data_IF_952903450206
#
_entry.id   IF_952903450206
#
_cell.length_a   1.000
_cell.length_b   1.000
_cell.length_c   1.000
_cell.angle_alpha   90.00
_cell.angle_beta   90.00
_cell.angle_gamma   90.00
#
_symmetry.space_group_name_H-M   'P 1'
#
loop_
_entity.id
_entity.type
_entity.pdbx_description
1 polymer ?
#
# COMPACT_ATOMS: atom_id res chain seq x y z
N UNK A 1 -5.78 19.02 -35.01
CA UNK A 1 -4.33 18.87 -35.79
C UNK A 1 -3.34 17.66 -35.02
N UNK A 2 -3.31 16.88 -36.29
CA UNK A 2 -2.64 15.08 -35.72
C UNK A 2 -0.98 15.88 -35.50
N UNK A 3 -0.36 15.45 -34.79
CA UNK A 3 1.22 15.20 -34.55
C UNK A 3 1.58 14.45 -34.54
N UNK A 4 2.51 13.94 -35.97
CA UNK A 4 3.13 12.47 -36.31
C UNK A 4 4.70 12.80 -35.29
N UNK A 5 4.98 11.88 -34.67
CA UNK A 5 6.82 11.95 -34.65
C UNK A 5 7.32 10.56 -35.76
N UNK A 6 8.64 11.76 -36.27
CA UNK A 6 9.49 11.49 -37.16
C UNK A 6 10.66 10.18 -36.30
N UNK A 7 10.90 9.15 -36.95
CA UNK A 7 11.76 8.65 -37.13
C UNK A 7 13.49 8.49 -37.46
N UNK A 8 14.23 8.58 -36.90
CA UNK A 8 15.60 9.19 -37.29
C UNK A 8 16.32 7.66 -37.75
N UNK A 9 16.71 7.81 -39.04
CA UNK A 9 17.70 6.82 -39.64
C UNK A 9 18.91 7.26 -38.86
N UNK A 10 19.87 6.53 -39.00
CA UNK A 10 21.15 6.60 -38.88
C UNK A 10 22.07 5.27 -39.49
N UNK A 11 22.77 6.41 -40.26
CA UNK A 11 24.19 5.32 -41.55
C UNK A 11 24.64 4.23 -40.96
N UNK A 12 25.04 3.61 -41.79
CA UNK A 12 26.24 2.40 -41.60
C UNK A 12 27.53 2.88 -41.86
N UNK A 13 28.55 2.38 -40.82
CA UNK A 13 29.59 2.88 -40.86
C UNK A 13 30.02 1.64 -39.83
N UNK A 14 30.76 0.82 -40.38
CA UNK A 14 31.56 -0.33 -40.07
C UNK A 14 33.45 -0.09 -38.73
N UNK A 15 33.11 -1.40 -37.99
CA UNK A 15 33.78 -1.43 -36.82
C UNK A 15 33.76 -2.50 -36.54
N UNK A 16 35.01 -3.44 -36.54
CA UNK A 16 35.69 -4.75 -36.15
C UNK A 16 34.94 -5.28 -35.04
N UNK A 17 35.23 -6.53 -35.11
CA UNK A 17 34.74 -7.57 -34.37
C UNK A 17 35.64 -8.06 -33.43
N UNK A 18 35.21 -7.85 -32.11
CA UNK A 18 36.21 -8.60 -31.11
C UNK A 18 35.33 -9.10 -30.29
N UNK A 19 34.98 -10.67 -30.32
CA UNK A 19 34.73 -11.35 -29.28
C UNK A 19 35.43 -11.47 -27.93
N UNK A 20 34.81 -11.16 -26.83
CA UNK A 20 35.12 -11.11 -25.48
C UNK A 20 34.40 -12.55 -25.30
N UNK A 21 34.94 -14.32 -24.97
CA UNK A 21 34.09 -14.48 -24.26
C UNK A 21 33.92 -14.66 -23.26
N UNK A 22 33.38 -13.87 -22.44
CA UNK A 22 32.63 -14.33 -21.16
C UNK A 22 32.07 -15.84 -20.38
N UNK A 23 33.04 -16.41 -20.33
CA UNK A 23 32.47 -18.09 -19.34
C UNK A 23 31.82 -17.55 -18.64
N UNK A 24 30.44 -17.53 -18.84
CA UNK A 24 29.38 -18.04 -17.49
C UNK A 24 29.68 -19.26 -17.15
N UNK A 25 30.56 -19.21 -16.17
CA UNK A 25 30.32 -20.34 -15.02
C UNK A 25 28.83 -20.37 -14.46
N UNK A 26 28.11 -21.53 -14.80
CA UNK A 26 26.75 -21.79 -14.78
C UNK A 26 27.11 -22.63 -14.00
N UNK A 27 26.93 -21.93 -12.34
CA UNK A 27 27.09 -22.67 -10.93
C UNK A 27 25.29 -22.98 -10.90
N UNK A 28 25.03 -24.60 -11.48
CA UNK A 28 23.84 -25.59 -11.57
C UNK A 28 23.57 -25.94 -10.05
N UNK A 29 23.29 -24.81 -9.21
CA UNK A 29 22.21 -24.92 -7.88
C UNK A 29 20.94 -25.31 -8.01
N UNK A 30 20.87 -26.47 -7.95
CA UNK A 30 19.22 -27.14 -8.30
C UNK A 30 18.80 -26.20 -6.71
N UNK A 31 17.94 -25.19 -6.90
CA UNK A 31 17.07 -25.18 -5.97
C UNK A 31 15.53 -25.57 -6.07
N UNK A 32 15.50 -26.65 -4.99
CA UNK A 32 14.07 -27.23 -4.85
C UNK A 32 12.88 -26.40 -4.52
N UNK A 33 12.61 -26.77 -5.83
CA UNK A 33 10.89 -25.81 -5.58
C UNK A 33 10.04 -25.19 -4.83
N UNK A 34 10.78 -23.95 -4.29
CA UNK A 34 9.67 -23.15 -3.55
C UNK A 34 9.59 -22.33 -4.43
N UNK A 35 7.99 -22.05 -5.00
CA UNK A 35 7.59 -21.45 -5.27
C UNK A 35 7.85 -19.90 -4.43
N UNK A 36 7.98 -18.79 -5.58
CA UNK A 36 8.61 -17.30 -4.51
C UNK A 36 7.17 -16.82 -3.48
N UNK A 37 7.84 -16.71 -2.08
CA UNK A 37 6.62 -16.34 -1.36
C UNK A 37 6.34 -15.21 -1.48
N UNK A 38 5.05 -14.35 -1.81
CA UNK A 38 4.58 -13.45 -2.34
C UNK A 38 3.80 -13.00 -3.36
N UNK A 39 3.63 -12.25 -4.03
CA UNK A 39 3.04 -11.30 -5.46
C UNK A 39 4.29 -10.25 -5.66
N UNK A 40 3.73 -9.85 -6.87
CA UNK A 40 4.31 -8.10 -7.26
C UNK A 40 3.50 -7.18 -7.08
N UNK A 41 3.41 -6.06 -7.62
CA UNK A 41 2.47 -5.00 -7.64
C UNK A 41 1.41 -5.66 -8.82
N UNK A 42 -0.02 -5.20 -8.76
CA UNK A 42 -0.78 -5.60 -9.41
C UNK A 42 -0.77 -5.05 -10.95
N UNK A 43 -0.90 -6.00 -11.77
CA UNK A 43 -0.96 -5.56 -13.40
C UNK A 43 -2.36 -5.08 -13.63
N UNK A 44 -2.52 -3.58 -14.56
CA UNK A 44 -3.58 -2.79 -15.02
C UNK A 44 -4.70 -4.19 -15.00
N UNK A 45 -4.32 -4.96 -15.40
CA UNK A 45 -5.97 -5.80 -15.66
C UNK A 45 -6.02 -6.62 -13.85
N UNK A 46 -5.40 -6.67 -13.29
CA UNK A 46 -5.81 -6.93 -11.69
C UNK A 46 -6.80 -5.88 -11.25
N UNK A 47 -5.96 -5.24 -11.35
CA UNK A 47 -6.83 -3.46 -10.89
C UNK A 47 -8.21 -3.83 -11.53
N UNK A 48 -8.25 -3.38 -12.46
CA UNK A 48 -9.55 -3.30 -13.59
C UNK A 48 -10.71 -4.57 -13.41
N UNK A 49 -10.23 -5.78 -13.06
CA UNK A 49 -10.94 -7.19 -12.55
C UNK A 49 -11.44 -6.74 -11.18
N UNK A 50 -10.39 -6.38 -9.83
CA UNK A 50 -10.98 -6.07 -8.97
C UNK A 50 -12.16 -5.23 -8.99
N UNK A 51 -11.74 -3.81 -9.79
CA UNK A 51 -12.72 -3.21 -10.26
C UNK A 51 -14.25 -3.12 -10.27
N UNK A 52 -13.82 -4.46 -11.35
CA UNK A 52 -15.67 -4.94 -11.78
C UNK A 52 -15.98 -5.50 -10.63
N UNK A 53 -15.18 -6.29 -9.68
CA UNK A 53 -15.75 -7.77 -8.88
C UNK A 53 -16.27 -6.55 -7.88
N UNK A 54 -16.00 -4.97 -7.44
CA UNK A 54 -16.40 -3.85 -6.61
C UNK A 54 -17.37 -2.84 -6.93
N UNK A 55 -18.14 -2.91 -6.43
CA UNK A 55 -19.27 -1.42 -6.80
C UNK A 55 -18.47 -0.44 -6.31
N UNK A 56 -18.87 0.82 -6.83
CA UNK A 56 -18.13 1.97 -6.09
C UNK A 56 -18.18 2.48 -4.88
N UNK A 57 -16.82 2.36 -4.48
CA UNK A 57 -16.95 2.59 -2.97
C UNK A 57 -17.04 3.88 -2.86
N UNK A 58 -18.61 3.91 -1.67
CA UNK A 58 -18.86 4.69 -1.21
C UNK A 58 -18.61 4.48 0.68
N UNK A 59 -17.30 5.25 0.94
CA UNK A 59 -17.05 4.84 2.34
C UNK A 59 -16.88 5.95 3.25
N UNK A 60 -16.68 5.62 4.65
CA UNK A 60 -16.59 7.13 5.18
C UNK A 60 -15.32 6.34 6.86
N UNK A 61 -14.78 7.43 7.13
CA UNK A 61 -13.29 7.50 7.88
C UNK A 61 -13.92 7.35 9.60
N UNK A 62 -13.15 6.71 9.92
CA UNK A 62 -13.29 6.52 11.34
C UNK A 62 -14.45 6.34 12.56
N UNK A 63 -15.37 5.57 12.10
CA UNK A 63 -16.20 4.83 13.24
C UNK A 63 -16.08 5.25 14.26
N UNK A 64 -15.50 5.91 14.84
CA UNK A 64 -15.74 6.28 16.16
C UNK A 64 -17.23 6.77 16.61
N UNK A 65 -17.46 6.41 17.91
CA UNK A 65 -18.31 6.64 18.75
C UNK A 65 -18.72 8.22 18.88
N UNK A 66 -19.93 8.72 18.45
CA UNK A 66 -20.26 10.16 18.61
C UNK A 66 -20.32 10.63 20.22
N UNK A 67 -20.75 9.70 20.72
CA UNK A 67 -21.32 9.55 22.55
C UNK A 67 -20.89 8.89 22.87
N UNK A 68 -20.21 9.01 24.59
CA UNK A 68 -20.45 7.55 25.25
C UNK A 68 -21.82 7.09 25.48
N UNK A 69 -21.27 5.48 25.35
CA UNK A 69 -22.67 4.21 25.28
C UNK A 69 -22.96 4.17 23.79
N UNK A 70 -22.63 5.12 22.52
CA UNK A 70 -22.89 4.40 21.00
C UNK A 70 -21.83 3.59 20.51
N UNK A 71 -22.55 2.52 20.65
CA UNK A 71 -21.96 1.83 19.79
C UNK A 71 -21.04 1.68 18.49
N UNK A 72 -19.99 1.28 18.03
CA UNK A 72 -19.49 1.26 16.49
C UNK A 72 -21.02 0.00 15.99
N UNK A 73 -21.57 -0.31 16.14
CA UNK A 73 -22.49 -1.53 15.26
C UNK A 73 -23.41 -0.72 15.04
N UNK A 74 -24.13 0.88 15.86
CA UNK A 74 -24.91 1.96 15.38
C UNK A 74 -24.72 2.54 14.34
N UNK A 75 -23.48 3.37 14.42
CA UNK A 75 -22.74 3.57 13.23
C UNK A 75 -22.64 3.21 11.72
N UNK A 76 -22.25 2.13 11.74
CA UNK A 76 -22.58 0.92 11.13
C UNK A 76 -23.66 0.88 10.21
N UNK A 77 -24.67 0.53 11.13
CA UNK A 77 -26.23 0.22 10.72
C UNK A 77 -26.35 1.70 9.70
N UNK A 78 -26.17 2.67 10.98
CA UNK A 78 -26.54 4.18 10.23
C UNK A 78 -26.13 4.48 8.53
N UNK A 79 -24.87 4.23 8.62
CA UNK A 79 -23.88 4.22 7.51
C UNK A 79 -24.76 3.37 6.02
N UNK A 80 -24.99 2.00 6.67
CA UNK A 80 -25.44 1.20 5.78
C UNK A 80 -26.90 1.68 5.10
N UNK A 81 -27.75 2.29 6.16
CA UNK A 81 -29.10 2.94 5.58
C UNK A 81 -29.16 4.05 5.04
N UNK A 82 -27.79 4.61 4.80
CA UNK A 82 -27.05 5.75 4.04
C UNK A 82 -26.90 5.51 2.74
N UNK A 83 -26.48 4.08 2.75
CA UNK A 83 -25.84 3.58 1.28
C UNK A 83 -24.33 3.61 1.09
N UNK A 84 -23.86 3.96 2.28
CA UNK A 84 -22.28 3.86 2.32
C UNK A 84 -22.24 1.65 1.89
N UNK A 85 -20.88 1.59 1.76
CA UNK A 85 -20.59 0.06 1.27
C UNK A 85 -19.26 -0.30 2.31
N UNK A 86 -18.58 0.79 2.64
CA UNK A 86 -17.31 1.07 3.13
C UNK A 86 -16.62 1.50 4.24
N UNK A 87 -15.88 1.28 4.98
CA UNK A 87 -15.40 1.88 6.20
C UNK A 87 -13.96 2.20 6.48
N UNK A 88 -13.07 2.98 6.15
CA UNK A 88 -11.57 3.00 6.32
C UNK A 88 -11.47 3.42 7.81
N UNK A 89 -10.70 2.70 8.40
CA UNK A 89 -10.58 3.10 10.07
C UNK A 89 -8.76 2.70 10.28
N UNK A 90 -8.36 3.66 11.32
CA UNK A 90 -7.11 3.59 11.68
C UNK A 90 -7.20 2.48 13.53
N UNK A 91 -6.17 1.51 13.64
CA UNK A 91 -6.06 0.41 14.59
C UNK A 91 -5.12 0.89 15.17
N UNK A 92 -5.08 1.04 16.27
CA UNK A 92 -4.13 1.61 17.31
C UNK A 92 -2.98 0.01 18.06
N UNK A 93 -1.77 -0.07 18.37
CA UNK A 93 -0.97 -0.95 19.05
C UNK A 93 -0.44 -1.86 18.30
N UNK A 94 -0.25 -3.14 19.31
CA UNK A 94 0.90 -3.74 18.90
C UNK A 94 0.29 -4.90 17.97
N UNK A 95 0.74 -6.15 16.80
CA UNK A 95 -0.20 -6.81 16.22
C UNK A 95 -1.14 -7.15 16.99
N UNK A 96 -1.07 -8.13 17.90
CA UNK A 96 -1.89 -8.68 18.60
C UNK A 96 -2.92 -8.42 19.05
N UNK A 97 -3.14 -7.14 19.32
CA UNK A 97 -4.17 -6.08 19.44
C UNK A 97 -4.51 -5.56 18.44
N UNK A 98 -4.22 -5.01 17.46
CA UNK A 98 -4.25 -5.03 16.35
C UNK A 98 -5.31 -5.74 15.58
N UNK A 99 -4.98 -7.01 15.41
CA UNK A 99 -5.38 -8.10 15.09
C UNK A 99 -7.14 -8.71 15.44
N UNK A 100 -6.78 -8.36 17.18
CA UNK A 100 -7.85 -8.47 17.57
C UNK A 100 -8.86 -7.72 17.23
N UNK A 101 -8.90 -6.31 17.06
CA UNK A 101 -9.52 -4.82 16.88
C UNK A 101 -10.34 -5.36 15.81
N UNK A 102 -9.16 -5.99 14.55
CA UNK A 102 -9.45 -5.59 13.63
C UNK A 102 -10.72 -7.02 13.23
N UNK A 103 -10.67 -8.34 13.35
CA UNK A 103 -11.29 -8.95 13.54
C UNK A 103 -12.81 -8.90 14.10
N UNK A 104 -12.85 -7.80 15.25
CA UNK A 104 -13.88 -7.48 15.59
C UNK A 104 -14.83 -6.35 14.68
N UNK A 105 -14.24 -5.53 14.00
CA UNK A 105 -14.85 -4.17 13.58
C UNK A 105 -14.77 -5.39 11.80
N UNK A 106 -14.72 -6.07 11.55
CA UNK A 106 -14.26 -7.11 10.37
C UNK A 106 -16.05 -7.57 10.49
N UNK A 107 -16.50 -8.38 11.68
CA UNK A 107 -17.25 -9.25 12.28
C UNK A 107 -18.78 -8.12 12.05
N UNK A 108 -18.57 -7.34 12.22
CA UNK A 108 -19.84 -5.71 12.74
C UNK A 108 -19.92 -5.29 11.66
N UNK A 109 -18.87 -5.09 10.72
CA UNK A 109 -18.99 -4.47 9.35
C UNK A 109 -19.96 -4.82 8.54
N UNK A 110 -19.09 -6.52 8.49
CA UNK A 110 -20.22 -7.16 7.34
C UNK A 110 -21.04 -7.50 7.78
N UNK A 111 -21.32 -7.49 9.14
CA UNK A 111 -22.94 -7.51 9.61
C UNK A 111 -24.14 -6.77 8.97
N UNK A 112 -23.25 -5.61 8.38
CA UNK A 112 -24.07 -4.56 8.13
C UNK A 112 -24.10 -4.23 6.44
N UNK A 113 -23.32 -5.29 5.87
CA UNK A 113 -22.65 -5.45 4.31
C UNK A 113 -21.81 -4.46 3.61
N UNK A 114 -20.60 -4.09 4.88
CA UNK A 114 -20.18 -3.03 4.66
C UNK A 114 -18.52 -3.81 4.58
N UNK A 115 -17.53 -3.55 3.93
CA UNK A 115 -16.29 -3.58 3.58
C UNK A 115 -15.46 -2.95 4.24
N UNK A 116 -14.12 -3.28 4.71
CA UNK A 116 -13.20 -2.52 5.72
C UNK A 116 -11.70 -2.15 4.81
N UNK A 117 -11.56 -0.89 5.03
CA UNK A 117 -10.38 -0.55 4.68
C UNK A 117 -8.84 -0.20 6.04
N UNK A 118 -8.82 -1.16 6.85
CA UNK A 118 -7.48 -0.77 7.66
C UNK A 118 -6.21 0.18 6.97
N UNK A 119 -6.10 0.73 7.87
CA UNK A 119 -5.03 1.76 7.89
C UNK A 119 -3.66 1.00 8.69
N UNK A 120 -2.80 0.97 8.15
CA UNK A 120 -1.73 0.33 9.04
C UNK A 120 -1.11 1.50 9.80
N UNK A 121 -0.57 1.77 10.53
CA UNK A 121 -0.08 2.97 11.70
C UNK A 121 1.55 2.81 11.72
N UNK A 122 1.91 2.83 11.04
CA UNK A 122 3.71 2.75 10.48
C UNK A 122 4.51 3.46 11.24
N UNK A 123 3.98 4.76 11.22
CA UNK A 123 4.38 5.92 11.56
C UNK A 123 4.45 6.17 12.73
N UNK A 124 4.31 5.17 14.06
CA UNK A 124 3.94 5.16 15.15
C UNK A 124 5.39 4.25 15.74
N UNK A 125 5.87 3.74 15.06
CA UNK A 125 6.86 3.39 15.02
C UNK A 125 8.44 3.86 14.48
N UNK A 126 8.57 5.16 13.48
CA UNK A 126 8.89 5.95 13.50
C UNK A 126 9.47 6.97 14.40
N UNK A 127 8.71 7.00 15.26
CA UNK A 127 8.89 7.93 16.05
C UNK A 127 9.97 7.37 17.67
N UNK A 128 10.56 6.50 17.37
CA UNK A 128 10.89 5.60 18.59
C UNK A 128 12.40 6.13 18.48
N UNK A 129 13.24 6.02 19.75
CA UNK A 129 14.27 6.35 19.35
C UNK A 129 15.52 5.79 18.64
N UNK A 130 15.21 4.17 19.06
CA UNK A 130 15.88 3.24 18.41
C UNK A 130 15.05 2.53 16.76
N UNK A 131 15.99 3.24 15.44
CA UNK A 131 15.19 2.90 14.81
C UNK A 131 15.38 1.78 14.18
N UNK A 132 16.41 1.03 14.14
CA UNK A 132 17.11 -0.16 13.69
C UNK A 132 16.09 -1.14 14.34
N UNK A 133 15.46 -0.95 15.96
CA UNK A 133 14.90 -2.05 16.50
C UNK A 133 13.24 -1.96 16.25
N UNK A 134 13.10 -0.09 15.59
CA UNK A 134 11.79 -0.29 15.32
C UNK A 134 11.32 -0.40 14.02
N UNK A 135 12.66 -0.42 13.43
CA UNK A 135 12.28 -0.82 11.84
C UNK A 135 11.44 -2.53 11.93
N UNK A 136 12.48 -3.07 12.72
CA UNK A 136 12.11 -4.64 12.89
C UNK A 136 10.89 -4.83 13.25
N UNK A 137 10.33 -4.29 14.09
CA UNK A 137 9.50 -4.07 14.79
C UNK A 137 8.09 -3.58 14.00
N UNK A 138 7.79 -3.01 12.89
CA UNK A 138 7.31 -2.33 11.98
C UNK A 138 7.23 -3.10 10.94
N UNK A 139 8.28 -4.13 10.74
CA UNK A 139 8.19 -5.30 9.75
C UNK A 139 7.53 -5.83 10.28
N UNK A 140 7.45 -7.05 11.59
CA UNK A 140 7.13 -8.01 12.29
C UNK A 140 5.38 -7.52 12.44
N UNK A 141 4.88 -6.34 12.74
CA UNK A 141 3.77 -5.66 12.54
C UNK A 141 2.90 -5.90 11.27
N UNK A 142 3.34 -5.30 10.12
CA UNK A 142 2.57 -5.15 9.01
C UNK A 142 2.53 -6.72 8.44
N UNK A 143 3.72 -7.82 8.25
CA UNK A 143 3.88 -8.85 7.93
C UNK A 143 2.68 -9.47 9.19
N UNK A 144 2.60 -9.61 10.54
CA UNK A 144 1.63 -10.45 11.18
C UNK A 144 0.11 -10.01 10.69
N UNK A 145 -0.18 -8.70 10.62
CA UNK A 145 -1.61 -8.67 9.88
C UNK A 145 -1.78 -8.48 8.90
N UNK A 146 -0.94 -8.40 7.74
CA UNK A 146 -1.05 -8.74 6.09
C UNK A 146 -1.56 -10.84 6.42
N UNK A 147 -0.55 -11.00 6.92
CA UNK A 147 -0.82 -12.81 6.86
C UNK A 147 -1.80 -12.86 7.25
N UNK A 148 -2.30 -12.29 8.60
CA UNK A 148 -3.32 -13.24 9.27
C UNK A 148 -4.56 -13.16 8.20
N UNK A 149 -4.93 -12.01 7.53
CA UNK A 149 -6.01 -11.57 6.49
C UNK A 149 -5.70 -11.66 5.40
N UNK A 150 -4.77 -12.06 4.94
CA UNK A 150 -4.44 -11.61 3.81
C UNK A 150 -5.20 -12.61 2.20
N UNK A 151 -6.71 -13.60 2.58
CA UNK A 151 -7.63 -13.82 2.40
C UNK A 151 -8.79 -13.36 2.59
N UNK A 152 -9.23 -12.73 3.63
CA UNK A 152 -10.00 -12.24 4.51
C UNK A 152 -11.04 -11.22 2.89
N UNK A 153 -11.39 -11.79 2.55
CA UNK A 153 -13.00 -11.10 1.71
C UNK A 153 -13.36 -9.61 1.95
N UNK A 154 -13.47 -9.41 2.91
CA UNK A 154 -14.31 -7.97 3.79
C UNK A 154 -13.06 -6.91 4.30
N UNK A 155 -11.94 -7.40 3.65
CA UNK A 155 -10.79 -6.14 3.21
C UNK A 155 -11.26 -6.10 2.16
N UNK A 156 -11.32 -4.61 1.96
CA UNK A 156 -11.78 -3.88 0.19
C UNK A 156 -10.09 -4.23 -0.17
N UNK A 157 -9.27 -3.26 0.32
CA UNK A 157 -7.83 -2.66 0.17
C UNK A 157 -6.92 -2.42 1.56
N UNK A 158 -5.38 -2.55 1.43
CA UNK A 158 -5.04 -2.26 2.21
C UNK A 158 -4.36 -0.66 2.42
N UNK A 159 -4.60 -0.11 3.35
CA UNK A 159 -3.84 1.47 3.11
C UNK A 159 -2.63 1.35 4.16
N UNK A 160 -1.74 1.02 3.33
CA UNK A 160 -0.66 0.70 4.57
C UNK A 160 0.46 2.73 5.48
N UNK A 161 -0.39 3.55 4.77
CA UNK A 161 0.18 4.23 5.79
C UNK A 161 -1.04 5.92 5.70
N UNK A 162 -1.47 6.61 6.34
CA UNK A 162 -1.83 7.48 5.96
C UNK A 162 -1.15 9.05 6.23
N UNK A 163 -1.22 9.45 4.85
CA UNK A 163 -0.01 10.62 4.45
C UNK A 163 1.08 10.73 5.08
N UNK A 164 1.90 10.11 4.25
CA UNK A 164 3.37 10.43 4.90
C UNK A 164 3.57 11.80 5.00
N UNK A 165 4.24 12.08 6.03
CA UNK A 165 4.59 13.65 5.62
C UNK A 165 5.67 13.87 4.56
N UNK A 166 5.94 13.77 3.41
CA UNK A 166 7.37 13.56 2.40
C UNK A 166 7.81 15.04 2.94
N UNK A 167 7.48 16.16 3.23
CA UNK A 167 8.05 17.45 3.14
C UNK A 167 9.51 17.30 3.53
N UNK A 168 10.80 18.09 2.33
CA UNK A 168 12.25 17.84 2.89
C UNK A 168 12.29 19.06 3.67
N UNK A 169 11.82 19.20 4.77
CA UNK A 169 13.06 19.11 6.45
C UNK A 169 13.79 17.97 6.57
N UNK A 170 15.18 18.02 6.45
CA UNK A 170 16.05 17.33 6.45
C UNK A 170 15.96 15.89 7.65
N UNK A 171 14.88 15.85 8.14
CA UNK A 171 14.46 15.03 9.17
C UNK A 171 13.37 13.79 8.65
N UNK A 172 13.04 13.57 7.40
CA UNK A 172 12.10 12.91 6.62
C UNK A 172 12.47 11.52 5.69
N UNK A 173 13.76 11.99 6.12
CA UNK A 173 14.12 10.58 5.28
C UNK A 173 13.96 9.26 5.01
N UNK A 174 14.07 8.76 6.84
CA UNK A 174 13.37 7.43 6.89
C UNK A 174 11.70 6.95 6.48
N UNK A 175 11.00 7.99 6.27
CA UNK A 175 9.94 7.84 6.35
C UNK A 175 9.75 7.43 4.88
N UNK A 176 10.11 7.92 3.65
CA UNK A 176 9.85 7.52 1.96
C UNK A 176 10.61 5.88 2.03
N UNK A 177 11.70 6.03 3.22
CA UNK A 177 12.31 4.55 2.64
C UNK A 177 11.85 3.22 3.66
N UNK A 178 10.76 4.02 4.88
CA UNK A 178 10.02 2.58 5.39
C UNK A 178 9.01 2.43 4.81
N UNK A 179 8.21 3.87 3.91
CA UNK A 179 7.37 3.29 2.66
C UNK A 179 7.47 2.15 2.16
N UNK A 180 8.55 2.37 0.83
CA UNK A 180 8.75 1.83 0.58
C UNK A 180 9.10 0.10 0.80
N UNK A 181 10.02 -0.29 2.01
CA UNK A 181 10.08 -1.37 2.97
C UNK A 181 8.24 -1.76 2.71
N UNK A 182 7.21 -1.10 3.44
CA UNK A 182 6.19 -1.51 3.49
C UNK A 182 5.50 -2.27 3.14
N UNK A 183 5.24 -1.62 1.59
CA UNK A 183 4.92 -2.35 0.10
C UNK A 183 5.68 -3.59 0.09
N UNK A 184 7.15 -3.84 0.09
CA UNK A 184 7.62 -4.93 -0.14
C UNK A 184 7.31 -5.97 0.72
N UNK A 185 7.05 -5.26 2.33
CA UNK A 185 6.36 -6.77 3.35
C UNK A 185 5.25 -7.24 3.00
N UNK A 186 4.37 -6.27 3.00
CA UNK A 186 3.06 -6.65 2.39
C UNK A 186 2.94 -7.44 1.45
N UNK A 187 3.27 -7.03 0.06
CA UNK A 187 3.68 -8.02 -1.12
C UNK A 187 4.02 -9.25 -0.58
N UNK A 188 4.89 -9.50 0.45
CA UNK A 188 5.64 -10.68 0.38
C UNK A 188 4.22 -11.95 0.79
N UNK A 189 3.72 -11.47 1.53
CA UNK A 189 2.55 -11.80 2.17
C UNK A 189 1.44 -12.59 1.41
N UNK A 190 1.88 -12.01 0.27
CA UNK A 190 0.60 -12.07 -1.12
C UNK A 190 -0.92 -11.78 -0.41
N UNK A 191 -1.31 -10.88 -0.16
CA UNK A 191 -2.47 -10.59 0.34
C UNK A 191 -3.55 -10.42 -1.11
N UNK A 192 -4.86 -11.19 -1.51
CA UNK A 192 -5.70 -11.25 -2.22
C UNK A 192 -6.36 -9.79 -2.56
N UNK A 193 -5.78 -8.78 -1.63
CA UNK A 193 -6.59 -7.41 -1.62
C UNK A 193 -5.53 -5.93 -2.14
N UNK A 194 -6.08 -5.51 -2.92
CA UNK A 194 -4.98 -4.22 -2.92
C UNK A 194 -4.02 -3.37 -1.99
N UNK A 195 -2.68 -3.35 -2.67
CA UNK A 195 -2.06 -2.87 -1.54
C UNK A 195 -1.87 -1.10 -1.89
N UNK A 196 -2.40 0.12 -1.02
CA UNK A 196 -2.23 1.25 -1.63
C UNK A 196 -1.63 1.98 -0.33
N UNK A 197 -1.21 3.28 -0.46
CA UNK A 197 -0.58 4.57 0.59
C UNK A 197 -1.66 5.73 0.53
N UNK A 198 -2.55 6.52 1.32
CA UNK A 198 -3.04 7.09 0.84
C UNK A 198 -2.10 8.48 1.02
N UNK A 199 -1.77 8.56 0.10
CA UNK A 199 -1.24 10.80 -0.49
C UNK A 199 -1.60 11.56 -0.58
N UNK A 200 -1.15 12.50 0.25
CA UNK A 200 -1.62 14.08 0.10
C UNK A 200 -1.67 14.42 -1.39
N UNK A 201 -2.72 15.35 -2.05
CA UNK A 201 -2.12 15.98 -3.22
C UNK A 201 -1.14 16.87 -2.82
N UNK A 202 0.13 17.23 -3.61
CA UNK A 202 0.98 17.85 -3.27
C UNK A 202 1.00 19.25 -3.93
N UNK A 203 -0.48 19.89 -3.38
CA UNK A 203 -1.37 21.24 -4.06
C UNK A 203 -0.59 22.39 -2.80
N UNK A 204 0.21 22.30 -1.89
CA UNK A 204 0.56 23.22 -1.19
C UNK A 204 1.56 23.91 -1.79
N UNK A 205 1.94 24.96 -1.61
CA UNK A 205 3.19 25.98 -2.26
C UNK A 205 4.16 25.39 -1.50
N UNK A 206 4.41 24.94 -0.34
CA UNK A 206 5.72 24.28 0.52
C UNK A 206 6.32 22.90 -0.09
N UNK A 207 5.61 22.72 -1.36
CA UNK A 207 6.25 21.13 -1.87
C UNK A 207 6.58 21.55 -3.08
N UNK A 208 7.36 22.53 -3.78
CA UNK A 208 7.80 23.44 -4.39
C UNK A 208 9.66 22.65 -4.63
N UNK A 209 9.46 21.39 -3.59
CA UNK A 209 10.77 20.43 -3.96
C UNK A 209 10.47 19.41 -4.83
N UNK A 210 11.65 19.51 -5.40
CA UNK A 210 11.72 18.37 -7.00
C UNK A 210 12.01 17.13 -6.25
N UNK A 211 12.76 17.10 -5.46
CA UNK A 211 13.00 15.55 -4.93
C UNK A 211 11.87 15.00 -3.53
N UNK A 212 10.72 16.21 -2.81
CA UNK A 212 9.96 15.36 -2.47
C UNK A 212 9.08 14.98 -3.27
N UNK A 213 8.72 15.63 -4.58
CA UNK A 213 7.92 15.18 -5.87
C UNK A 213 8.27 14.44 -6.48
N UNK A 214 9.46 13.67 -6.62
CA UNK A 214 10.01 12.33 -6.77
C UNK A 214 9.74 11.53 -5.96
N UNK A 215 9.91 11.61 -4.69
CA UNK A 215 9.53 10.60 -3.98
C UNK A 215 8.21 10.43 -3.80
N UNK A 216 7.07 11.45 -3.91
CA UNK A 216 5.78 11.41 -3.94
C UNK A 216 5.35 10.26 -5.24
N UNK A 217 6.28 11.09 -6.29
CA UNK A 217 5.75 9.81 -7.42
C UNK A 217 6.18 8.71 -7.46
N UNK A 218 7.33 8.19 -6.68
CA UNK A 218 8.01 7.18 -6.87
C UNK A 218 6.56 6.20 -6.25
N UNK A 219 6.44 6.49 -4.85
CA UNK A 219 5.38 5.86 -4.03
C UNK A 219 4.14 5.93 -4.65
N UNK A 220 3.29 7.00 -5.29
CA UNK A 220 2.13 6.67 -5.96
C UNK A 220 2.34 5.37 -6.82
N UNK A 221 3.89 5.38 -7.67
CA UNK A 221 3.58 4.56 -8.70
C UNK A 221 3.61 2.86 -8.06
N UNK A 222 3.89 3.32 -6.48
CA UNK A 222 3.72 1.62 -5.98
C UNK A 222 2.34 1.32 -5.63
N UNK A 223 1.32 1.78 -5.53
CA UNK A 223 0.15 1.35 -5.73
C UNK A 223 -0.57 0.22 -6.13
N UNK A 224 -1.06 -0.29 -6.15
CA UNK A 224 -1.77 -1.41 -6.70
C UNK A 224 -3.18 -0.82 -7.36
N UNK A 225 -3.84 -0.42 -6.17
CA UNK A 225 -5.23 1.11 -6.68
C UNK A 225 -4.72 2.36 -6.32
N UNK A 226 -4.61 3.36 -6.63
CA UNK A 226 -4.33 5.17 -6.34
C UNK A 226 -5.29 5.45 -5.02
N UNK A 227 -4.57 5.80 -4.29
CA UNK A 227 -5.61 6.44 -3.16
C UNK A 227 -5.35 8.05 -2.68
N UNK A 228 -5.94 8.80 -2.52
CA UNK A 228 -5.46 10.29 -2.61
C UNK A 228 -6.95 11.17 -1.83
N UNK A 229 -6.24 11.68 -0.84
CA UNK A 229 -7.10 12.77 -0.10
C UNK A 229 -7.34 14.14 -0.68
N UNK A 230 -8.69 14.38 -0.83
CA UNK A 230 -8.64 15.67 -1.75
C UNK A 230 -9.24 16.61 -0.97
#
# INVERSE_FOLDING_TARGET
MKQRFYAVNYSKSLICVIFIVFVLQTSTYAQSGKKPKGRGQWTEKQAWDWEKKHDVIKGFNAPNAPYPGVGRHVIFRKAADLGFNSVRTWLPGRPETHIKILHQILDEAAAKGLTVSPVLEIKYWLKQPDLIRAKADAEAYVRAIIQEFKNDSRIILWDIWNEPELAVKEKNRNDYTWLKDAFIWAREEAPIQPITLSSIWLYEPDFHDAKAQAWHDELALMNDVHNFHL
#
